data_IF_554371462293
#
_entry.id   IF_554371462293
#
_cell.length_a   1.000
_cell.length_b   1.000
_cell.length_c   1.000
_cell.angle_alpha   90.00
_cell.angle_beta   90.00
_cell.angle_gamma   90.00
#
_symmetry.space_group_name_H-M   'P 1'
#
loop_
_entity.id
_entity.type
_entity.pdbx_description
1 polymer ?
#
# COMPACT_ATOMS: atom_id res chain seq x y z
N UNK A 1 -8.92 18.99 41.02
CA UNK A 1 -7.96 18.31 39.83
C UNK A 1 -9.19 18.06 39.28
N UNK A 2 -9.75 18.71 37.92
CA UNK A 2 -10.07 18.20 36.59
C UNK A 2 -9.17 17.12 35.77
N UNK A 3 -10.11 15.93 35.80
CA UNK A 3 -9.45 14.98 35.26
C UNK A 3 -9.59 15.11 33.32
N UNK A 4 -9.00 14.96 32.62
CA UNK A 4 -8.79 15.37 31.05
C UNK A 4 -8.75 13.64 30.59
N UNK A 5 -10.09 13.25 30.58
CA UNK A 5 -10.45 11.95 29.69
C UNK A 5 -10.02 11.75 27.85
N UNK A 6 -8.99 10.42 27.78
CA UNK A 6 -8.38 10.59 26.42
C UNK A 6 -9.46 8.92 25.88
N UNK A 7 -10.56 9.28 25.14
CA UNK A 7 -10.68 8.01 24.37
C UNK A 7 -10.49 7.71 23.05
N UNK A 8 -10.05 6.44 22.99
CA UNK A 8 -9.46 6.05 21.31
C UNK A 8 -10.21 4.64 20.57
N UNK A 9 -10.70 5.30 19.64
CA UNK A 9 -11.77 4.47 18.91
C UNK A 9 -11.19 4.01 17.82
N UNK A 10 -11.08 2.57 16.96
CA UNK A 10 -10.45 2.40 15.76
C UNK A 10 -11.50 3.10 14.35
N UNK A 11 -10.70 3.48 13.61
CA UNK A 11 -10.75 4.60 12.92
C UNK A 11 -10.81 3.74 11.53
N UNK A 12 -9.78 2.06 11.41
CA UNK A 12 -9.49 1.93 10.54
C UNK A 12 -8.35 1.93 10.01
N UNK A 13 -7.65 1.20 8.95
CA UNK A 13 -6.28 1.64 8.17
C UNK A 13 -6.25 2.76 7.26
N UNK A 14 -4.65 3.00 6.59
CA UNK A 14 -4.17 3.85 5.34
C UNK A 14 -4.42 4.60 6.09
N UNK A 15 -3.45 5.02 6.69
CA UNK A 15 -2.63 6.93 7.02
C UNK A 15 -1.64 6.81 5.74
N UNK A 16 -1.91 8.07 5.14
CA UNK A 16 -1.46 8.21 3.65
C UNK A 16 0.00 8.48 3.33
N UNK A 17 0.46 8.78 4.76
CA UNK A 17 2.12 8.70 5.09
C UNK A 17 2.76 7.20 5.21
N UNK A 18 2.41 6.79 6.12
CA UNK A 18 2.83 5.36 5.96
C UNK A 18 1.97 4.03 6.20
N UNK A 19 1.27 4.18 5.81
CA UNK A 19 0.22 2.95 5.95
C UNK A 19 -0.60 2.61 7.10
N UNK A 20 -0.25 3.03 7.85
CA UNK A 20 -0.03 2.93 9.29
C UNK A 20 -1.69 2.81 9.83
N UNK A 21 -2.40 2.00 11.34
CA UNK A 21 -3.46 2.38 11.42
C UNK A 21 -3.73 3.78 12.26
N UNK A 22 -4.81 4.27 11.67
CA UNK A 22 -5.48 5.40 12.64
C UNK A 22 -7.06 5.23 13.82
N UNK A 23 -6.55 5.94 14.21
CA UNK A 23 -7.38 6.02 15.65
C UNK A 23 -7.70 7.21 15.38
N UNK A 24 -9.48 7.61 15.97
CA UNK A 24 -10.21 8.49 16.44
C UNK A 24 -10.21 8.83 17.84
N UNK A 25 -9.00 9.78 18.41
CA UNK A 25 -8.98 10.64 19.40
C UNK A 25 -10.05 11.45 19.79
N UNK A 26 -10.79 11.14 21.01
CA UNK A 26 -12.11 11.84 21.49
C UNK A 26 -10.57 12.49 23.07
N UNK A 27 -10.85 13.93 22.81
CA UNK A 27 -10.51 14.52 23.90
C UNK A 27 -11.89 15.26 24.48
N UNK A 28 -11.74 14.93 26.10
CA UNK A 28 -12.96 15.33 26.98
C UNK A 28 -12.06 16.33 28.16
N UNK A 29 -12.48 17.18 27.95
CA UNK A 29 -12.12 17.85 29.39
C UNK A 29 -13.32 18.92 29.60
N UNK A 30 -12.80 19.15 31.73
CA UNK A 30 -14.57 19.97 31.51
C UNK A 30 -14.53 21.02 31.67
N UNK A 31 -15.02 21.22 30.74
CA UNK A 31 -15.76 22.87 30.53
C UNK A 31 -15.54 23.37 28.91
N UNK A 32 -14.82 22.11 28.61
CA UNK A 32 -14.51 22.82 26.95
C UNK A 32 -15.61 21.61 25.80
N UNK A 33 -15.61 22.14 25.23
CA UNK A 33 -16.25 20.91 23.78
C UNK A 33 -15.79 19.96 23.76
N UNK A 34 -16.20 18.85 23.59
CA UNK A 34 -15.03 17.70 23.28
C UNK A 34 -14.66 17.70 21.66
N UNK A 35 -13.29 17.38 21.85
CA UNK A 35 -12.51 17.58 20.99
C UNK A 35 -12.40 16.12 20.21
N UNK A 36 -12.98 15.90 18.49
CA UNK A 36 -12.55 14.89 18.16
C UNK A 36 -11.27 14.85 17.04
N UNK A 37 -10.62 14.14 17.03
CA UNK A 37 -9.31 13.86 15.71
C UNK A 37 -8.97 12.58 15.54
N UNK A 38 -8.40 12.56 14.31
CA UNK A 38 -8.06 11.41 14.23
C UNK A 38 -6.16 11.46 13.95
N UNK A 39 -5.47 10.41 14.74
CA UNK A 39 -3.95 10.08 14.88
C UNK A 39 -3.92 8.77 14.29
N UNK A 40 -2.39 9.14 13.69
CA UNK A 40 -2.03 7.39 13.35
C UNK A 40 -0.82 7.13 14.06
N UNK A 41 -1.03 5.77 14.60
CA UNK A 41 -0.32 5.17 15.46
C UNK A 41 0.95 4.66 15.34
N UNK A 42 1.65 5.02 14.25
CA UNK A 42 3.12 4.44 13.94
C UNK A 42 3.48 5.78 13.84
N UNK A 43 3.23 6.75 12.72
CA UNK A 43 3.70 8.07 12.56
C UNK A 43 3.26 8.85 13.45
N UNK A 44 2.27 9.35 14.31
CA UNK A 44 1.65 10.24 14.97
C UNK A 44 1.16 11.76 14.40
N UNK A 45 0.84 11.62 12.84
CA UNK A 45 0.50 12.93 12.25
C UNK A 45 -1.08 12.27 12.92
N UNK A 46 -1.54 13.40 12.92
CA UNK A 46 -3.37 14.26 13.02
C UNK A 46 -3.94 15.30 12.51
N UNK A 47 -4.92 14.33 12.03
CA UNK A 47 -5.96 15.39 11.40
C UNK A 47 -7.30 15.83 12.33
N UNK A 48 -7.48 17.02 11.66
CA UNK A 48 -9.16 17.17 12.52
C UNK A 48 -10.10 16.13 11.49
N UNK A 49 -11.38 16.03 12.12
CA UNK A 49 -12.17 15.64 11.30
C UNK A 49 -12.70 16.37 9.84
N UNK A 50 -12.68 17.25 9.77
CA UNK A 50 -12.67 17.87 8.47
C UNK A 50 -11.16 17.29 7.39
N UNK A 51 -10.65 16.82 8.05
CA UNK A 51 -9.41 15.90 7.03
C UNK A 51 -8.13 17.07 7.32
N UNK A 52 -8.45 18.55 7.91
CA UNK A 52 -7.15 19.30 7.95
C UNK A 52 -6.05 18.93 8.62
N UNK A 53 -4.83 18.69 8.34
CA UNK A 53 -3.62 18.31 9.36
C UNK A 53 -3.44 19.44 10.25
N UNK A 54 -3.60 19.00 11.55
CA UNK A 54 -3.09 19.40 12.76
C UNK A 54 -2.07 19.59 13.42
N UNK A 55 -1.10 18.18 13.44
CA UNK A 55 -0.08 17.32 13.52
C UNK A 55 0.61 16.81 12.78
N UNK A 56 1.82 17.75 12.80
CA UNK A 56 2.74 16.87 11.80
C UNK A 56 3.40 15.53 11.86
N UNK A 57 3.51 13.95 12.24
CA UNK A 57 4.62 13.03 12.77
C UNK A 57 5.92 13.50 12.77
N UNK A 58 6.92 12.33 13.15
CA UNK A 58 8.20 13.13 13.44
C UNK A 58 9.14 12.14 12.25
N UNK A 59 8.26 11.30 11.70
CA UNK A 59 9.22 10.67 10.69
C UNK A 59 8.86 11.66 9.55
N UNK A 60 10.58 11.38 8.94
CA UNK A 60 10.76 11.53 7.52
C UNK A 60 9.27 11.80 6.66
N UNK A 61 8.70 10.37 6.19
CA UNK A 61 7.63 11.02 5.34
C UNK A 61 6.52 11.76 5.61
N UNK A 62 5.95 11.50 6.77
CA UNK A 62 4.98 13.10 7.55
C UNK A 62 5.38 14.09 6.96
N UNK A 63 6.67 14.46 7.09
CA UNK A 63 7.14 15.67 6.41
C UNK A 63 7.20 15.98 5.28
N UNK A 64 7.48 15.11 4.46
CA UNK A 64 7.64 15.10 3.80
C UNK A 64 6.35 14.86 2.53
N UNK A 65 5.08 15.07 3.05
CA UNK A 65 3.67 14.60 2.64
C UNK A 65 3.15 15.99 3.15
N UNK A 66 3.21 16.71 3.71
CA UNK A 66 2.42 18.10 4.25
C UNK A 66 3.09 19.02 3.16
N UNK A 67 4.36 19.21 2.21
CA UNK A 67 4.86 19.70 1.27
C UNK A 67 3.91 19.72 0.05
N UNK A 68 3.10 18.39 -0.06
CA UNK A 68 2.13 18.21 -1.21
C UNK A 68 0.97 18.38 -1.12
N UNK A 69 0.43 18.60 0.24
CA UNK A 69 -0.69 18.77 0.72
C UNK A 69 -1.19 20.10 0.37
N UNK A 70 -0.11 20.72 0.93
CA UNK A 70 0.19 22.79 0.64
C UNK A 70 -0.20 23.28 -0.40
N UNK A 71 -0.14 22.54 -1.26
CA UNK A 71 0.02 22.76 -3.01
C UNK A 71 -1.19 23.04 -3.56
N UNK A 72 -2.63 21.85 -2.85
CA UNK A 72 -4.14 21.55 -2.97
C UNK A 72 -4.98 22.31 -2.31
N UNK A 73 -4.90 22.78 -1.43
CA UNK A 73 -6.05 23.27 -0.72
C UNK A 73 -6.39 24.65 -0.75
N UNK A 74 -7.61 24.97 -1.46
CA UNK A 74 -8.27 25.89 -1.42
C UNK A 74 -8.06 26.16 -0.33
N UNK A 75 -7.40 27.95 -0.13
CA UNK A 75 -7.12 29.10 0.65
C UNK A 75 -8.54 29.55 1.04
N UNK A 76 -9.05 29.03 2.55
CA UNK A 76 -10.45 29.50 2.95
C UNK A 76 -9.51 30.65 4.83
N UNK A 77 -9.73 31.26 4.65
CA UNK A 77 -9.45 32.42 5.09
C UNK A 77 -9.75 32.14 6.52
N UNK A 78 -9.67 32.88 7.94
CA UNK A 78 -10.12 33.70 9.03
C UNK A 78 -10.13 32.69 10.50
N UNK A 79 -9.24 33.47 11.67
CA UNK A 79 -8.54 34.42 11.74
C UNK A 79 -7.67 33.71 13.51
N UNK A 80 -7.21 34.65 14.33
CA UNK A 80 -5.07 34.75 14.33
C UNK A 80 -4.82 33.96 15.47
N UNK A 81 -3.67 33.53 15.47
CA UNK A 81 -2.99 33.07 16.67
C UNK A 81 -1.19 33.78 16.39
N UNK A 82 -0.20 33.95 16.95
CA UNK A 82 0.49 35.17 16.84
C UNK A 82 1.54 34.77 16.44
N UNK A 83 2.46 35.55 15.59
CA UNK A 83 4.04 35.13 15.04
C UNK A 83 4.99 34.95 16.06
N UNK A 84 6.00 33.85 16.03
CA UNK A 84 7.26 33.67 16.24
C UNK A 84 7.97 33.88 14.91
N UNK A 85 8.25 34.80 14.74
CA UNK A 85 9.29 35.21 13.82
C UNK A 85 10.69 34.45 14.12
N UNK A 86 10.99 33.74 13.20
CA UNK A 86 11.95 32.80 12.97
C UNK A 86 12.47 32.74 11.03
N UNK A 87 13.74 33.04 10.88
CA UNK A 87 13.85 33.60 9.89
C UNK A 87 13.85 32.66 8.59
N UNK A 88 13.99 33.58 7.08
CA UNK A 88 13.93 32.42 5.99
C UNK A 88 15.34 31.43 5.93
N UNK A 89 15.39 30.24 6.34
CA UNK A 89 16.62 29.54 5.90
C UNK A 89 16.70 29.44 4.52
N UNK A 90 17.41 30.01 3.92
CA UNK A 90 18.04 29.57 2.29
C UNK A 90 18.46 28.10 2.47
N UNK A 91 17.21 27.17 1.75
CA UNK A 91 17.22 25.77 1.52
C UNK A 91 18.26 26.13 0.08
N UNK A 92 19.18 25.22 0.34
CA UNK A 92 19.84 24.81 -1.03
C UNK A 92 19.25 23.78 -1.35
N UNK A 93 18.48 23.93 -2.92
CA UNK A 93 18.31 22.97 -4.05
C UNK A 93 19.48 21.91 -4.08
N UNK A 94 19.54 21.03 -3.25
CA UNK A 94 19.81 18.95 -2.89
C UNK A 94 18.73 18.72 -4.21
N UNK A 95 19.56 17.83 -4.73
CA UNK A 95 18.73 16.88 -6.08
C UNK A 95 18.11 15.60 -5.08
N UNK A 96 16.96 15.94 -5.08
CA UNK A 96 16.25 14.76 -4.39
C UNK A 96 16.44 13.29 -5.30
N UNK A 97 17.02 12.66 -5.04
CA UNK A 97 17.08 10.78 -5.18
C UNK A 97 15.94 10.47 -4.87
N UNK A 98 14.96 10.45 -5.16
CA UNK A 98 13.58 9.68 -4.92
C UNK A 98 14.21 8.18 -4.81
N UNK A 99 14.10 7.75 -3.74
CA UNK A 99 14.42 6.25 -3.45
C UNK A 99 13.19 5.64 -4.05
N UNK A 100 13.05 5.12 -5.13
CA UNK A 100 11.80 4.41 -5.91
C UNK A 100 12.55 2.99 -5.98
N UNK A 101 13.44 2.61 -4.83
CA UNK A 101 13.91 1.89 -4.71
C UNK A 101 13.06 0.38 -4.21
N UNK A 102 12.16 0.65 -3.48
CA UNK A 102 11.15 -0.55 -2.38
C UNK A 102 10.62 -1.12 -3.29
N UNK A 103 9.51 -0.49 -4.31
CA UNK A 103 8.62 -1.04 -5.08
C UNK A 103 9.13 -1.72 -6.78
N UNK A 104 10.53 -2.17 -6.69
CA UNK A 104 10.82 -3.25 -7.80
C UNK A 104 11.17 -3.93 -6.86
N UNK A 105 12.35 -4.05 -6.24
CA UNK A 105 12.06 -5.83 -5.06
C UNK A 105 10.75 -6.60 -5.11
N UNK A 106 9.51 -5.50 -4.65
CA UNK A 106 8.42 -6.10 -4.34
C UNK A 106 7.60 -6.75 -5.80
N UNK A 107 7.56 -6.13 -6.70
CA UNK A 107 7.13 -6.34 -8.23
C UNK A 107 8.70 -7.59 -8.61
N UNK A 108 9.92 -7.60 -8.34
CA UNK A 108 10.47 -8.59 -8.91
C UNK A 108 9.82 -10.17 -8.23
N UNK A 109 9.94 -9.94 -6.71
CA UNK A 109 9.33 -10.88 -6.18
C UNK A 109 7.90 -11.55 -6.06
N UNK A 110 7.02 -10.97 -6.36
CA UNK A 110 5.70 -11.26 -7.02
C UNK A 110 5.79 -11.83 -8.15
N UNK A 111 6.44 -11.03 -9.30
CA UNK A 111 6.72 -11.55 -10.91
C UNK A 111 6.81 -13.18 -10.67
N UNK A 112 8.47 -13.49 -9.94
CA UNK A 112 8.94 -14.75 -9.31
C UNK A 112 8.26 -15.81 -8.74
N UNK A 113 7.45 -15.36 -7.87
CA UNK A 113 6.49 -16.54 -7.44
C UNK A 113 5.25 -16.97 -8.33
N UNK A 114 4.70 -15.94 -9.40
CA UNK A 114 3.86 -16.17 -10.72
C UNK A 114 4.29 -17.11 -11.39
N UNK A 115 5.50 -16.76 -12.06
CA UNK A 115 6.51 -17.76 -12.96
C UNK A 115 6.84 -19.14 -12.67
N UNK A 116 7.10 -19.19 -10.67
CA UNK A 116 7.31 -20.55 -10.04
C UNK A 116 5.99 -20.84 -9.98
N UNK A 117 5.18 -20.38 -9.78
CA UNK A 117 3.55 -20.90 -9.87
C UNK A 117 3.31 -21.57 -11.14
N UNK A 118 3.35 -20.62 -12.61
CA UNK A 118 3.26 -21.26 -13.85
C UNK A 118 3.80 -22.38 -14.23
N UNK A 119 5.56 -22.80 -13.76
CA UNK A 119 6.22 -23.57 -13.95
C UNK A 119 5.88 -24.86 -13.60
N UNK A 120 5.35 -24.61 -12.39
CA UNK A 120 4.65 -25.51 -11.06
C UNK A 120 3.72 -25.78 -11.52
N UNK A 121 2.76 -24.93 -11.78
CA UNK A 121 1.14 -25.56 -12.56
C UNK A 121 0.67 -26.09 -14.04
N UNK A 122 1.87 -25.44 -14.90
CA UNK A 122 2.09 -25.85 -15.96
C UNK A 122 2.88 -27.22 -16.58
N UNK A 123 3.72 -27.90 -15.54
CA UNK A 123 4.03 -28.73 -15.61
C UNK A 123 3.42 -30.03 -15.31
N UNK A 124 2.23 -29.63 -14.06
CA UNK A 124 1.25 -31.03 -14.07
C UNK A 124 0.02 -30.68 -15.48
N UNK A 125 -0.08 -29.61 -16.00
CA UNK A 125 -0.86 -29.70 -17.20
C UNK A 125 -0.62 -29.92 -17.81
N UNK A 126 1.36 -29.62 -18.52
CA UNK A 126 1.49 -30.46 -19.57
C UNK A 126 1.52 -32.16 -19.64
N UNK A 127 2.26 -32.51 -18.15
CA UNK A 127 1.75 -33.74 -18.24
C UNK A 127 0.62 -34.62 -17.77
N UNK A 128 -0.55 -33.74 -17.68
CA UNK A 128 -2.07 -34.02 -17.31
C UNK A 128 -2.31 -34.27 -19.23
N UNK A 129 -1.87 -33.11 -19.99
CA UNK A 129 -2.79 -33.35 -21.47
C UNK A 129 -1.51 -34.28 -22.49
N UNK A 130 0.14 -34.17 -22.23
CA UNK A 130 1.07 -35.01 -22.84
C UNK A 130 0.71 -36.31 -22.69
N UNK A 131 0.81 -36.67 -21.47
CA UNK A 131 0.54 -38.45 -21.28
C UNK A 131 -0.55 -38.98 -22.04
N UNK A 132 -1.82 -38.53 -22.28
CA UNK A 132 -2.89 -38.90 -22.82
C UNK A 132 -3.04 -38.70 -24.56
N UNK A 133 -2.38 -37.97 -24.77
CA UNK A 133 -2.31 -37.43 -26.21
C UNK A 133 -1.10 -38.23 -26.93
N UNK A 134 -0.12 -38.69 -26.32
CA UNK A 134 1.26 -39.19 -26.84
C UNK A 134 0.65 -40.99 -26.41
N UNK A 135 -0.18 -41.17 -25.68
CA UNK A 135 -0.74 -42.65 -25.36
C UNK A 135 -1.69 -42.91 -26.70
N UNK A 136 -2.28 -42.00 -27.04
CA UNK A 136 -3.53 -42.17 -27.98
C UNK A 136 -2.38 -42.17 -29.57
N UNK A 137 -1.59 -41.56 -29.46
CA UNK A 137 -0.39 -41.12 -30.60
C UNK A 137 0.10 -42.63 -30.69
N UNK A 138 0.41 -43.26 -29.54
CA UNK A 138 1.09 -44.65 -29.87
C UNK A 138 0.30 -46.00 -30.44
N UNK A 139 -0.99 -45.98 -29.75
CA UNK A 139 -2.29 -46.66 -30.29
C UNK A 139 -2.75 -46.44 -31.54
N UNK A 140 -2.83 -45.14 -32.26
CA UNK A 140 -3.25 -44.98 -33.38
C UNK A 140 -1.75 -45.88 -34.31
N UNK A 141 -0.49 -45.45 -34.08
CA UNK A 141 0.51 -45.68 -34.57
C UNK A 141 0.36 -47.22 -34.76
N UNK A 142 0.67 -47.90 -34.26
CA UNK A 142 -0.03 -49.48 -33.69
C UNK A 142 -0.72 -50.14 -34.29
N UNK A 143 -1.80 -49.53 -34.34
CA UNK A 143 -3.34 -49.94 -35.20
C UNK A 143 -2.65 -49.65 -37.10
N UNK A 144 -2.13 -48.45 -37.28
CA UNK A 144 -1.86 -48.63 -38.30
C UNK A 144 -0.40 -49.50 -39.01
N UNK A 145 0.33 -49.60 -38.13
CA UNK A 145 1.53 -50.53 -38.21
C UNK A 145 0.82 -52.10 -38.39
N UNK A 146 0.10 -52.11 -37.53
CA UNK A 146 -0.36 -53.69 -37.67
C UNK A 146 -1.57 -53.92 -38.81
N UNK A 147 -2.42 -52.83 -38.92
CA UNK A 147 -2.85 -52.75 -40.41
C UNK A 147 -2.21 -52.85 -41.72
N UNK A 148 -1.17 -52.33 -41.65
CA UNK A 148 -0.23 -52.40 -42.55
C UNK A 148 0.38 -54.19 -42.83
N UNK A 149 0.53 -54.66 -41.55
CA UNK A 149 0.92 -55.93 -41.74
C UNK A 149 -0.01 -57.14 -42.20
N UNK A 150 -1.37 -56.76 -41.75
CA UNK A 150 -2.70 -57.32 -42.23
C UNK A 150 -3.00 -56.80 -43.41
N UNK A 151 -2.39 -56.30 -44.27
CA UNK A 151 -3.02 -55.49 -45.62
C UNK A 151 -4.44 -55.55 -45.38
N UNK A 152 -4.65 -54.84 -44.54
CA UNK A 152 -6.43 -54.44 -44.45
C UNK A 152 -6.68 -53.45 -45.45
N UNK A 153 -5.46 -52.48 -45.74
CA UNK A 153 -5.22 -51.68 -47.34
C UNK A 153 -4.26 -51.97 -47.88
#
# INVERSE_FOLDING_TARGET
MTKKETLWEDSGFDCHHCGGEIYKRIEREPGFDKTTSYQCRQCHCQWSTEGVLIQVGDTADCRAGVGQTAVNQPTSTTKPQPSTTLAPLKQPAAPSKRHTFSNWLIGGLLGLIIVLALIRFAGALVFRFFIPALLVGVILYLVFQLGRQQRWW
#
